data_IF_329777699108
#
_entry.id   IF_329777699108
#
_cell.length_a   1.000
_cell.length_b   1.000
_cell.length_c   1.000
_cell.angle_alpha   90.00
_cell.angle_beta   90.00
_cell.angle_gamma   90.00
#
_symmetry.space_group_name_H-M   'P 1'
#
loop_
_entity.id
_entity.type
_entity.pdbx_description
1 polymer ?
#
# COMPACT_ATOMS: atom_id res chain seq x y z
N UNK A 1 -3.13 16.00 -22.13
CA UNK A 1 -3.32 14.77 -22.07
C UNK A 1 -2.37 13.55 -22.86
N UNK A 2 -0.70 14.47 -22.75
CA UNK A 2 0.72 14.22 -23.58
C UNK A 2 1.39 13.86 -21.91
N UNK A 3 1.34 14.49 -20.58
CA UNK A 3 1.94 14.53 -19.83
C UNK A 3 1.71 13.27 -19.31
N UNK A 4 0.78 12.35 -19.00
CA UNK A 4 0.52 11.13 -18.19
C UNK A 4 1.69 10.02 -19.06
N UNK A 5 1.83 9.92 -20.04
CA UNK A 5 2.67 9.13 -21.43
C UNK A 5 3.88 9.59 -21.17
N UNK A 6 4.31 10.68 -21.09
CA UNK A 6 5.56 11.03 -20.84
C UNK A 6 6.31 10.84 -19.56
N UNK A 7 5.56 10.49 -18.40
CA UNK A 7 6.12 10.23 -17.38
C UNK A 7 5.74 8.81 -16.93
N UNK A 8 5.20 8.15 -17.86
CA UNK A 8 4.92 6.49 -17.51
C UNK A 8 6.40 5.99 -18.59
N UNK A 9 6.41 6.83 -19.54
CA UNK A 9 8.15 6.25 -20.34
C UNK A 9 9.09 6.67 -19.46
N UNK A 10 9.04 7.72 -18.89
CA UNK A 10 10.26 8.12 -17.80
C UNK A 10 10.43 7.00 -16.92
N UNK A 11 9.18 6.75 -16.30
CA UNK A 11 9.80 5.95 -15.31
C UNK A 11 9.66 4.38 -15.50
N UNK A 12 9.30 4.16 -16.67
CA UNK A 12 9.63 2.39 -17.19
C UNK A 12 11.07 3.03 -17.71
N UNK A 13 11.78 3.81 -18.05
CA UNK A 13 12.89 4.10 -18.48
C UNK A 13 13.60 4.40 -17.26
N UNK A 14 13.35 4.73 -16.10
CA UNK A 14 14.25 4.42 -14.77
C UNK A 14 13.87 3.75 -14.50
N UNK A 15 13.24 2.92 -14.11
CA UNK A 15 13.04 1.15 -13.79
C UNK A 15 14.09 -0.30 -14.19
N UNK A 16 14.42 0.46 -16.04
CA UNK A 16 15.08 -0.40 -16.72
C UNK A 16 16.30 -0.02 -16.23
N UNK A 17 16.83 1.00 -15.86
CA UNK A 17 18.27 1.62 -15.71
C UNK A 17 18.74 0.79 -14.28
N UNK A 18 17.72 0.48 -13.59
CA UNK A 18 18.05 -0.78 -12.51
C UNK A 18 18.15 -0.64 -11.42
N UNK A 19 18.31 -1.30 -9.98
CA UNK A 19 18.74 -1.25 -9.02
C UNK A 19 19.38 0.03 -8.24
N UNK A 20 20.05 0.31 -8.74
CA UNK A 20 20.83 1.83 -7.96
C UNK A 20 20.27 3.05 -8.54
N UNK A 21 19.54 3.50 -9.34
CA UNK A 21 18.25 4.54 -9.49
C UNK A 21 17.19 3.91 -8.63
N UNK A 22 16.45 2.83 -8.56
CA UNK A 22 15.42 2.81 -7.46
C UNK A 22 15.82 2.98 -5.96
N UNK A 23 17.04 2.55 -5.63
CA UNK A 23 17.73 2.56 -4.28
C UNK A 23 17.45 4.24 -4.09
N UNK A 24 18.46 5.13 -4.93
CA UNK A 24 18.37 6.22 -5.07
C UNK A 24 17.35 7.28 -4.62
N UNK A 25 16.34 6.98 -5.67
CA UNK A 25 14.83 7.48 -5.53
C UNK A 25 14.27 7.10 -4.78
N UNK A 26 14.15 5.82 -4.30
CA UNK A 26 13.36 5.57 -3.08
C UNK A 26 14.59 5.93 -1.62
N UNK A 27 15.46 6.23 -1.39
CA UNK A 27 16.06 6.72 -0.31
C UNK A 27 15.94 8.19 0.18
N UNK A 28 15.76 9.05 -0.93
CA UNK A 28 15.49 10.49 -1.07
C UNK A 28 14.02 10.36 -0.57
N UNK A 29 13.48 9.78 -1.55
CA UNK A 29 11.76 9.66 -1.22
C UNK A 29 10.95 9.33 0.06
N UNK A 30 11.82 8.37 0.02
CA UNK A 30 11.31 7.81 1.84
C UNK A 30 11.58 8.58 3.32
N UNK A 31 12.81 9.43 3.18
CA UNK A 31 13.25 10.42 4.05
C UNK A 31 12.33 11.75 3.80
N UNK A 32 12.10 12.40 2.79
CA UNK A 32 11.49 13.14 2.33
C UNK A 32 9.84 13.18 2.98
N UNK A 33 9.33 12.21 2.53
CA UNK A 33 7.84 12.09 3.14
C UNK A 33 8.06 11.52 4.40
N UNK A 34 9.41 11.39 5.09
CA UNK A 34 8.84 10.96 7.02
C UNK A 34 9.36 12.50 7.31
N UNK A 35 10.19 12.67 6.57
CA UNK A 35 10.50 14.12 7.08
C UNK A 35 8.69 15.29 6.62
N UNK A 36 8.22 14.86 6.36
CA UNK A 36 7.16 16.06 5.44
C UNK A 36 6.12 15.39 7.05
N UNK A 37 5.95 13.86 7.52
CA UNK A 37 5.17 13.52 8.15
C UNK A 37 5.58 14.28 9.80
N UNK A 38 6.61 13.92 9.75
CA UNK A 38 7.29 14.25 11.26
C UNK A 38 6.95 15.79 11.37
N UNK A 39 7.16 16.90 10.33
CA UNK A 39 6.85 18.50 10.30
C UNK A 39 5.53 18.34 10.35
N UNK A 40 4.47 17.72 9.88
CA UNK A 40 2.67 18.14 9.56
C UNK A 40 2.64 17.62 11.53
N UNK A 41 2.86 16.18 11.85
CA UNK A 41 2.80 16.47 12.98
C UNK A 41 3.06 17.31 14.32
N UNK A 42 4.31 17.94 14.50
CA UNK A 42 4.97 18.52 15.13
C UNK A 42 4.23 20.19 14.80
N UNK A 43 4.15 20.34 13.92
CA UNK A 43 3.32 21.64 13.45
C UNK A 43 1.80 21.87 13.73
N UNK A 44 0.99 20.53 13.89
CA UNK A 44 -0.38 20.33 13.90
C UNK A 44 -0.49 20.38 15.24
N UNK A 45 0.06 19.75 15.94
CA UNK A 45 0.53 19.77 18.02
C UNK A 45 1.05 20.52 18.39
N UNK A 46 1.73 21.75 17.58
CA UNK A 46 2.33 23.01 17.87
C UNK A 46 1.71 24.01 17.93
N UNK A 47 0.32 24.11 17.14
CA UNK A 47 -0.31 25.08 17.22
C UNK A 47 -1.38 25.08 18.35
N UNK A 48 -1.98 23.95 19.24
CA UNK A 48 -2.66 24.68 20.21
C UNK A 48 -1.59 24.43 21.23
N UNK A 49 -0.25 24.51 21.36
CA UNK A 49 0.79 24.88 22.61
C UNK A 49 1.30 26.12 22.78
N UNK A 50 1.57 26.78 21.22
CA UNK A 50 1.74 28.59 20.85
C UNK A 50 0.51 29.07 21.20
N UNK A 51 -0.62 28.88 20.19
CA UNK A 51 -1.86 29.43 19.94
C UNK A 51 -3.22 28.78 20.99
N UNK A 52 -2.60 28.90 22.18
CA UNK A 52 -3.77 28.38 22.89
C UNK A 52 -5.65 28.90 22.35
N UNK A 53 -5.93 30.07 22.21
CA UNK A 53 -7.11 30.84 21.26
C UNK A 53 -7.53 29.87 20.38
N UNK A 54 -6.54 29.85 19.58
CA UNK A 54 -6.91 28.67 18.40
C UNK A 54 -8.12 27.60 18.94
N UNK A 55 -9.06 27.16 17.82
CA UNK A 55 -10.09 26.23 18.53
C UNK A 55 -9.72 25.10 17.25
N UNK A 56 -9.32 24.11 18.17
CA UNK A 56 -9.34 22.53 17.29
C UNK A 56 -10.49 22.60 16.39
N UNK A 57 -10.49 22.00 15.36
CA UNK A 57 -11.63 21.54 14.27
C UNK A 57 -12.36 20.75 15.12
N UNK A 58 -11.99 19.71 15.63
CA UNK A 58 -12.52 18.68 16.37
C UNK A 58 -13.03 19.14 17.59
N UNK A 59 -13.94 18.95 18.30
CA UNK A 59 -14.74 19.69 19.72
C UNK A 59 -14.14 18.43 20.39
N UNK A 60 -14.23 18.57 21.62
CA UNK A 60 -14.12 18.10 23.08
C UNK A 60 -12.51 16.93 22.59
N UNK A 61 -11.52 17.49 21.69
CA UNK A 61 -9.85 16.17 21.58
C UNK A 61 -9.77 16.66 23.07
N UNK A 62 -9.93 17.32 24.40
CA UNK A 62 -9.78 17.05 25.60
C UNK A 62 -10.56 15.80 26.30
N UNK A 63 -11.22 15.27 25.99
CA UNK A 63 -12.61 14.14 26.15
C UNK A 63 -11.80 12.72 25.58
N UNK A 64 -11.54 12.18 26.86
CA UNK A 64 -10.97 10.86 26.50
C UNK A 64 -12.29 9.70 25.92
N UNK A 65 -13.49 10.03 25.77
CA UNK A 65 -14.88 9.85 24.94
C UNK A 65 -14.27 9.98 23.43
N UNK A 66 -13.66 11.20 23.06
CA UNK A 66 -13.39 11.44 21.86
C UNK A 66 -12.86 10.12 20.72
N UNK A 67 -12.08 10.21 21.71
CA UNK A 67 -10.28 8.70 20.98
C UNK A 67 -11.46 7.41 21.13
N UNK A 68 -12.15 7.23 21.52
CA UNK A 68 -13.38 5.82 21.73
C UNK A 68 -14.19 5.61 20.83
N UNK A 69 -13.70 5.09 19.90
CA UNK A 69 -14.35 4.16 18.56
C UNK A 69 -15.58 3.71 18.78
N UNK A 70 -16.67 4.45 18.60
CA UNK A 70 -17.91 3.89 17.79
C UNK A 70 -17.77 2.31 17.33
N UNK A 71 -18.29 1.05 18.33
CA UNK A 71 -17.60 -0.07 17.39
C UNK A 71 -18.80 -0.70 16.78
N UNK A 72 -19.79 -0.04 15.89
CA UNK A 72 -20.41 -0.25 14.72
C UNK A 72 -20.26 -1.08 13.36
N UNK A 73 -21.22 -1.49 12.81
CA UNK A 73 -20.43 -2.11 11.66
C UNK A 73 -19.68 -1.30 10.86
N UNK A 74 -20.30 0.28 10.63
CA UNK A 74 -19.92 0.79 9.69
C UNK A 74 -17.67 0.65 9.92
N UNK A 75 -17.45 0.75 11.43
CA UNK A 75 -15.97 0.79 12.07
C UNK A 75 -15.50 -0.72 11.08
N UNK A 76 -15.90 -1.64 11.25
CA UNK A 76 -15.43 -2.66 10.94
C UNK A 76 -15.12 -3.01 9.25
N UNK A 77 -16.12 -1.98 9.27
CA UNK A 77 -15.96 -2.52 7.35
C UNK A 77 -14.81 -1.65 6.81
N UNK A 78 -14.45 -0.56 7.30
CA UNK A 78 -13.27 0.22 7.18
C UNK A 78 -11.94 -0.30 7.52
N UNK A 79 -11.97 -1.89 8.50
CA UNK A 79 -10.33 -2.31 8.81
C UNK A 79 -9.27 -2.55 7.75
N UNK A 80 -10.01 -2.92 7.05
CA UNK A 80 -9.42 -3.37 5.39
C UNK A 80 -8.82 -2.25 4.33
N UNK A 81 -9.26 -1.25 4.98
CA UNK A 81 -8.15 0.30 4.64
C UNK A 81 -7.23 0.18 4.77
N UNK A 82 -7.30 0.22 6.88
CA UNK A 82 -6.41 0.59 7.93
C UNK A 82 -5.20 -0.68 7.44
N UNK A 83 -5.85 -1.81 7.67
CA UNK A 83 -4.52 -3.18 6.68
C UNK A 83 -3.80 -2.50 5.90
N UNK A 84 -4.57 -1.90 4.93
CA UNK A 84 -4.17 -2.11 3.43
C UNK A 84 -2.97 -0.92 3.57
N UNK A 85 -3.36 0.39 4.63
CA UNK A 85 -2.80 1.75 4.75
C UNK A 85 -0.85 1.57 5.61
N UNK A 86 -1.29 0.32 6.31
CA UNK A 86 0.16 0.10 6.96
C UNK A 86 0.82 -1.44 6.31
N UNK A 87 0.25 -1.93 5.41
CA UNK A 87 1.30 -2.77 4.13
C UNK A 87 2.17 -2.26 3.58
N UNK A 88 2.87 -2.90 2.90
CA UNK A 88 4.17 -2.61 1.99
C UNK A 88 5.23 -3.08 1.86
N UNK A 89 5.47 -3.76 3.41
CA UNK A 89 7.04 -4.08 3.68
C UNK A 89 6.95 -5.29 3.52
N UNK A 90 6.19 -6.03 2.59
CA UNK A 90 6.66 -7.12 1.52
C UNK A 90 7.47 -6.85 0.55
N UNK A 91 7.16 -5.65 0.00
CA UNK A 91 7.93 -5.45 -0.86
C UNK A 91 9.43 -5.23 -1.19
N UNK A 92 9.84 -4.99 -0.03
CA UNK A 92 10.75 -5.63 0.33
C UNK A 92 11.42 -7.20 0.18
N UNK A 93 11.22 -7.89 0.10
CA UNK A 93 11.53 -9.49 0.82
C UNK A 93 12.13 -9.60 -1.01
N UNK A 94 12.21 -8.96 -2.32
CA UNK A 94 13.03 -9.69 -2.76
C UNK A 94 14.30 -8.79 -3.24
N UNK A 95 14.64 -8.01 -2.53
CA UNK A 95 15.74 -7.32 -1.97
C UNK A 95 16.81 -7.89 -0.71
N UNK A 96 16.26 -8.79 0.02
CA UNK A 96 17.14 -9.29 1.19
C UNK A 96 18.53 -10.17 0.87
N UNK A 97 18.42 -10.82 -0.27
CA UNK A 97 20.08 -11.20 -0.81
C UNK A 97 20.85 -9.90 -1.20
N UNK A 98 20.56 -8.66 -1.64
CA UNK A 98 21.73 -7.41 -1.35
C UNK A 98 21.54 -6.92 -0.65
N UNK A 99 21.21 -7.47 0.72
CA UNK A 99 22.21 -6.44 2.03
C UNK A 99 22.90 -7.57 2.56
N UNK A 100 24.01 -6.60 3.29
CA UNK A 100 24.95 -7.34 4.08
C UNK A 100 24.14 -8.04 4.90
N UNK A 101 24.35 -8.70 5.38
CA UNK A 101 24.65 -9.89 6.78
C UNK A 101 22.54 -9.73 7.30
N UNK A 102 21.54 -10.49 6.08
CA UNK A 102 20.44 -9.84 6.09
C UNK A 102 19.79 -10.67 6.92
N UNK A 103 20.45 -11.42 7.66
CA UNK A 103 19.64 -12.28 9.25
C UNK A 103 19.95 -11.78 10.30
N UNK A 104 20.26 -10.45 10.00
CA UNK A 104 20.80 -8.91 10.85
C UNK A 104 20.30 -8.02 10.97
N UNK A 105 20.29 -7.48 9.60
CA UNK A 105 20.07 -5.85 9.07
C UNK A 105 18.39 -5.99 8.58
N UNK A 106 18.27 -6.79 7.83
CA UNK A 106 16.87 -6.61 7.60
C UNK A 106 15.80 -6.40 8.41
N UNK A 107 15.53 -7.52 9.57
CA UNK A 107 14.87 -7.86 10.92
C UNK A 107 14.79 -6.19 10.99
N UNK A 108 16.37 -5.69 11.97
CA UNK A 108 16.07 -4.06 12.31
C UNK A 108 15.39 -3.48 11.58
N UNK A 109 16.19 -3.45 9.95
CA UNK A 109 15.38 -2.49 9.32
C UNK A 109 13.21 -2.35 9.54
N UNK A 110 13.02 -3.83 9.25
CA UNK A 110 11.45 -3.96 8.80
C UNK A 110 10.78 -3.78 10.38
N UNK A 111 11.42 -3.68 11.69
CA UNK A 111 10.90 -3.33 12.83
C UNK A 111 11.36 -1.72 13.01
N UNK A 112 12.00 -1.10 12.65
CA UNK A 112 12.02 0.66 12.67
C UNK A 112 11.20 0.70 11.48
N UNK A 113 10.56 0.16 10.60
CA UNK A 113 9.76 0.79 9.57
C UNK A 113 8.45 0.43 10.16
N UNK A 114 8.14 -0.61 10.89
CA UNK A 114 7.07 -0.94 11.56
C UNK A 114 6.40 0.53 13.00
N UNK A 115 7.91 0.81 13.60
CA UNK A 115 7.62 1.33 14.75
C UNK A 115 6.73 3.01 13.62
N UNK A 116 7.99 3.31 13.09
CA UNK A 116 8.23 4.46 12.24
C UNK A 116 6.51 4.55 11.26
N UNK A 117 5.83 3.67 11.01
CA UNK A 117 4.66 3.46 9.90
C UNK A 117 3.48 3.56 11.41
N UNK A 118 4.27 2.90 12.50
CA UNK A 118 2.77 2.89 13.58
C UNK A 118 2.48 4.43 14.09
N UNK A 119 4.08 5.10 14.43
CA UNK A 119 4.02 6.59 14.81
C UNK A 119 3.09 7.77 14.11
N UNK A 120 3.73 7.65 12.77
CA UNK A 120 2.89 8.53 11.89
C UNK A 120 1.69 8.54 11.64
N UNK A 121 0.71 6.90 11.91
CA UNK A 121 -0.33 6.59 11.73
C UNK A 121 -1.04 6.92 12.64
N UNK A 122 -0.84 6.80 13.99
CA UNK A 122 -1.36 7.49 15.32
C UNK A 122 -1.35 8.99 15.11
N UNK A 123 0.11 9.14 15.56
CA UNK A 123 -0.04 11.04 15.28
C UNK A 123 -0.22 12.15 14.20
N UNK A 124 -0.32 10.99 13.08
CA UNK A 124 -0.50 11.70 12.07
C UNK A 124 -2.11 11.79 11.99
N UNK A 125 -2.88 10.66 12.13
CA UNK A 125 -4.40 10.32 12.46
C UNK A 125 -5.01 11.36 13.68
N UNK A 126 -4.22 11.62 14.51
CA UNK A 126 -4.62 12.96 15.74
C UNK A 126 -4.47 14.16 15.08
N UNK A 127 -3.04 14.47 14.43
CA UNK A 127 -2.99 15.89 13.62
C UNK A 127 -3.82 16.28 12.63
N UNK A 128 -4.61 14.97 11.96
CA UNK A 128 -5.82 15.35 11.26
C UNK A 128 -7.22 16.14 11.65
N UNK A 129 -6.95 15.15 13.17
CA UNK A 129 -8.79 15.73 13.55
C UNK A 129 -8.41 17.02 14.24
N UNK A 130 -7.06 17.52 14.28
CA UNK A 130 -6.79 18.81 15.02
C UNK A 130 -7.11 20.13 14.02
N UNK A 131 -7.32 19.40 12.82
CA UNK A 131 -7.27 20.27 11.64
C UNK A 131 -9.03 20.54 11.06
N UNK A 132 -9.10 19.10 11.34
CA UNK A 132 -10.58 18.36 10.40
C UNK A 132 -11.72 18.32 11.00
N UNK A 133 -12.83 18.41 11.47
CA UNK A 133 -13.72 18.37 12.10
C UNK A 133 -13.92 16.79 11.76
N UNK A 134 -14.29 15.44 12.67
CA UNK A 134 -14.12 14.41 12.10
C UNK A 134 -15.58 14.02 12.38
N UNK A 135 -17.07 14.69 12.89
CA UNK A 135 -17.88 14.58 12.45
C UNK A 135 -18.43 15.75 11.40
N UNK A 136 -17.31 16.03 10.71
CA UNK A 136 -18.05 16.80 9.04
C UNK A 136 -16.88 16.42 8.47
N UNK A 137 -16.75 15.60 7.55
CA UNK A 137 -15.54 15.17 7.15
C UNK A 137 -15.87 15.46 5.63
N UNK A 138 -14.59 16.11 4.91
CA UNK A 138 -14.90 17.12 3.40
C UNK A 138 -14.75 15.34 2.72
N UNK A 139 -15.49 15.71 1.64
CA UNK A 139 -15.89 14.58 0.59
C UNK A 139 -14.91 14.48 -0.43
N UNK A 140 -13.53 15.04 0.04
CA UNK A 140 -12.50 15.05 -0.72
C UNK A 140 -11.17 14.75 -0.21
N UNK A 141 -11.38 14.40 0.77
CA UNK A 141 -10.31 14.52 2.50
C UNK A 141 -9.27 13.42 1.53
N UNK A 142 -9.88 12.47 1.21
CA UNK A 142 -8.85 11.35 1.07
C UNK A 142 -7.95 11.52 -0.16
N UNK A 143 -8.25 12.22 -1.47
CA UNK A 143 -7.37 12.60 -2.24
C UNK A 143 -6.96 14.28 -1.86
N UNK A 144 -7.18 14.99 -1.18
CA UNK A 144 -6.78 16.54 -0.95
C UNK A 144 -6.52 17.03 0.41
N UNK A 145 -7.16 15.89 1.12
CA UNK A 145 -7.01 16.19 2.52
C UNK A 145 -5.29 16.70 3.17
N UNK A 146 -4.21 16.02 3.12
CA UNK A 146 -3.11 16.36 3.20
C UNK A 146 -2.39 18.21 2.52
N UNK A 147 -2.90 18.29 1.24
CA UNK A 147 -2.60 19.95 0.84
C UNK A 147 -3.58 20.52 1.49
N UNK A 148 -4.98 20.24 1.83
CA UNK A 148 -5.63 21.52 2.58
C UNK A 148 -5.21 21.35 4.00
N UNK A 149 -4.56 19.96 5.00
CA UNK A 149 -4.08 20.04 5.92
C UNK A 149 -2.68 21.26 6.17
N UNK A 150 -1.84 20.94 4.83
CA UNK A 150 -0.96 21.96 5.20
C UNK A 150 -1.20 23.80 4.46
N UNK A 151 -2.19 23.64 3.71
CA UNK A 151 -2.73 25.35 3.65
C UNK A 151 -3.10 25.43 5.00
N UNK A 152 -4.12 25.06 5.68
CA UNK A 152 -4.53 25.44 7.20
C UNK A 152 -3.27 25.65 7.94
N UNK A 153 -2.21 24.68 7.96
CA UNK A 153 -0.82 24.88 8.97
C UNK A 153 -0.39 25.79 8.45
N UNK A 154 -0.46 26.22 7.24
CA UNK A 154 0.76 27.33 6.70
C UNK A 154 0.28 29.06 7.00
N UNK A 155 -1.27 28.90 6.88
CA UNK A 155 -2.35 30.24 7.36
C UNK A 155 -2.16 29.99 9.07
N UNK A 156 -2.06 29.27 9.97
CA UNK A 156 -1.70 29.44 11.09
C UNK A 156 -0.70 29.33 11.56
N UNK A 157 0.70 29.40 10.91
CA UNK A 157 2.24 29.83 11.28
C UNK A 157 2.08 30.85 10.64
N UNK A 158 1.71 31.57 9.66
CA UNK A 158 1.91 33.00 8.69
C UNK A 158 2.73 32.28 7.71
N UNK A 159 3.22 30.92 7.48
CA UNK A 159 3.64 30.93 6.47
C UNK A 159 2.92 30.99 4.71
N UNK A 160 2.29 31.01 4.82
CA UNK A 160 1.33 31.25 3.35
C UNK A 160 1.35 29.43 2.87
N UNK A 161 1.17 29.93 1.73
CA UNK A 161 1.63 28.55 0.94
C UNK A 161 2.68 27.70 0.57
N UNK A 162 3.98 27.76 1.33
CA UNK A 162 5.39 27.30 1.13
C UNK A 162 5.29 25.80 1.72
N UNK A 163 4.48 25.69 2.67
CA UNK A 163 4.43 24.56 3.39
C UNK A 163 3.64 23.49 1.78
N UNK A 164 2.13 24.32 1.51
CA UNK A 164 1.77 23.21 0.30
C UNK A 164 2.78 22.88 -0.54
N UNK A 165 3.28 24.22 -0.94
CA UNK A 165 4.72 23.39 -2.60
C UNK A 165 5.78 22.63 -1.66
N UNK A 166 6.23 22.65 -0.63
CA UNK A 166 7.13 21.64 -0.43
C UNK A 166 6.65 20.38 -0.25
N UNK A 167 5.29 20.33 0.97
CA UNK A 167 4.58 19.10 0.55
C UNK A 167 4.51 18.55 -0.83
N UNK A 168 3.88 19.06 -1.97
CA UNK A 168 3.52 18.96 -3.63
C UNK A 168 5.03 18.17 -4.03
N UNK A 169 5.89 19.04 -4.15
CA UNK A 169 7.34 18.20 -4.50
C UNK A 169 7.72 17.22 -4.11
N UNK A 170 7.67 16.89 -2.40
CA UNK A 170 7.69 15.92 -1.95
C UNK A 170 6.93 14.87 -2.56
N UNK A 171 5.93 15.07 -2.34
CA UNK A 171 4.83 14.14 -2.92
C UNK A 171 5.15 13.25 -4.16
N UNK A 172 5.13 14.76 -5.18
CA UNK A 172 5.79 14.33 -6.54
C UNK A 172 7.24 13.44 -6.57
N UNK A 173 8.06 13.51 -5.78
CA UNK A 173 8.97 12.34 -5.60
C UNK A 173 8.47 10.84 -4.72
N UNK A 174 7.63 11.11 -3.89
CA UNK A 174 7.18 10.12 -2.88
C UNK A 174 6.55 9.50 -4.46
N UNK A 175 5.88 9.77 -4.77
CA UNK A 175 4.43 9.29 -5.90
C UNK A 175 5.71 8.11 -6.69
N UNK A 176 6.44 8.82 -7.31
CA UNK A 176 6.99 8.39 -8.51
C UNK A 176 8.34 7.20 -8.10
N UNK A 177 8.70 7.69 -6.82
CA UNK A 177 9.48 6.19 -6.15
C UNK A 177 8.35 4.96 -5.72
N UNK A 178 7.79 5.23 -5.46
CA UNK A 178 6.43 4.26 -5.16
C UNK A 178 5.91 3.70 -6.58
N UNK A 179 5.80 4.36 -7.20
CA UNK A 179 5.20 3.80 -8.86
C UNK A 179 5.83 2.87 -9.47
N UNK A 180 7.21 3.48 -9.24
CA UNK A 180 8.67 2.70 -9.53
C UNK A 180 8.62 1.15 -9.47
N UNK A 181 8.77 1.47 -7.40
CA UNK A 181 8.41 0.25 -6.61
C UNK A 181 7.69 -0.88 -6.88
N UNK A 182 6.35 -0.20 -7.11
CA UNK A 182 4.90 -0.89 -7.34
C UNK A 182 5.32 -1.73 -8.24
N UNK A 183 5.89 -1.34 -9.81
CA UNK A 183 6.22 -2.26 -10.73
C UNK A 183 7.18 -3.29 -11.08
N UNK A 184 8.39 -2.76 -9.77
CA UNK A 184 9.63 -3.35 -10.44
C UNK A 184 9.10 -4.49 -8.93
N UNK A 185 8.79 -4.76 -7.31
CA UNK A 185 8.98 -5.55 -6.58
C UNK A 185 7.94 -6.61 -7.10
N UNK A 186 6.89 -6.45 -7.83
CA UNK A 186 5.96 -7.49 -8.14
C UNK A 186 6.81 -8.33 -9.07
N UNK A 187 7.43 -7.58 -10.33
CA UNK A 187 8.05 -8.47 -11.28
C UNK A 187 9.33 -9.23 -11.16
N UNK A 188 9.90 -8.82 -10.00
CA UNK A 188 11.16 -9.67 -9.08
C UNK A 188 10.77 -10.81 -8.66
N UNK A 189 9.39 -10.29 -7.44
CA UNK A 189 9.10 -11.72 -6.73
C UNK A 189 8.43 -12.19 -7.53
N UNK A 190 7.96 -12.47 -8.67
CA UNK A 190 7.10 -13.58 -9.25
C UNK A 190 8.19 -13.68 -10.94
N UNK A 191 8.57 -12.57 -11.78
CA UNK A 191 9.61 -13.24 -12.33
C UNK A 191 10.97 -13.65 -12.26
N UNK A 192 11.42 -13.21 -11.49
CA UNK A 192 13.21 -13.55 -10.92
C UNK A 192 13.08 -15.34 -9.38
N UNK A 193 11.68 -15.59 -8.93
CA UNK A 193 12.06 -16.03 -7.95
C UNK A 193 11.08 -17.16 -8.31
N UNK A 194 10.16 -17.09 -9.40
CA UNK A 194 9.27 -18.31 -9.87
C UNK A 194 10.21 -18.86 -10.00
N UNK A 195 9.65 -20.15 -10.11
CA UNK A 195 10.32 -21.63 -10.79
C UNK A 195 9.64 -21.89 -12.27
N UNK A 196 10.64 -22.23 -13.31
CA UNK A 196 10.31 -22.42 -14.38
C UNK A 196 8.76 -22.92 -15.07
N UNK A 197 7.90 -23.63 -13.92
CA UNK A 197 6.52 -24.21 -14.33
C UNK A 197 5.70 -23.04 -14.12
N UNK A 198 5.87 -22.05 -13.74
CA UNK A 198 4.88 -20.73 -13.40
C UNK A 198 5.02 -20.02 -14.25
N UNK A 199 5.90 -19.70 -15.13
CA UNK A 199 6.20 -18.59 -16.03
C UNK A 199 6.52 -18.81 -17.57
N UNK A 200 5.95 -18.27 -17.92
CA UNK A 200 5.96 -18.61 -19.74
C UNK A 200 7.58 -17.76 -20.19
N UNK A 201 7.88 -18.46 -21.23
CA UNK A 201 9.87 -17.88 -21.31
C UNK A 201 9.69 -16.65 -21.50
N UNK A 202 8.65 -15.87 -22.62
CA UNK A 202 8.98 -14.93 -23.00
C UNK A 202 8.60 -13.62 -22.02
N UNK A 203 8.32 -13.93 -20.80
CA UNK A 203 8.17 -13.09 -19.38
C UNK A 203 9.63 -13.20 -19.04
N UNK A 204 10.35 -14.44 -18.98
CA UNK A 204 11.48 -14.31 -18.26
C UNK A 204 12.90 -13.79 -19.33
N UNK A 205 12.72 -13.29 -20.62
CA UNK A 205 13.66 -12.85 -21.05
C UNK A 205 14.04 -11.71 -20.42
N UNK A 206 15.44 -11.52 -20.53
CA UNK A 206 16.42 -10.60 -19.67
C UNK A 206 17.48 -10.04 -20.93
N UNK A 207 16.96 -8.75 -20.18
CA UNK A 207 17.38 -7.70 -21.39
C UNK A 207 19.45 -7.58 -21.16
N UNK A 208 20.14 -7.88 -21.51
CA UNK A 208 22.01 -7.27 -21.08
C UNK A 208 21.62 -7.42 -19.65
N UNK A 209 21.15 -6.06 -19.48
CA UNK A 209 21.33 -5.18 -18.19
C UNK A 209 20.88 -6.08 -17.21
N UNK A 210 19.82 -7.36 -17.22
CA UNK A 210 19.41 -8.38 -16.19
C UNK A 210 17.92 -7.87 -15.96
N UNK A 211 17.63 -6.79 -17.16
CA UNK A 211 16.36 -6.29 -16.53
C UNK A 211 14.85 -7.42 -17.25
N UNK A 212 13.82 -7.53 -16.93
CA UNK A 212 12.68 -8.65 -17.64
C UNK A 212 11.45 -7.27 -18.14
N UNK A 213 12.30 -7.21 -19.38
CA UNK A 213 11.60 -6.09 -20.89
C UNK A 213 10.61 -6.33 -20.87
N UNK A 214 10.43 -7.42 -21.07
CA UNK A 214 8.79 -7.97 -21.38
C UNK A 214 7.65 -8.24 -19.99
N UNK A 215 7.83 -7.98 -18.63
CA UNK A 215 7.29 -7.91 -17.85
C UNK A 215 6.84 -6.35 -17.66
N UNK A 216 7.53 -5.32 -17.84
CA UNK A 216 7.78 -4.32 -17.62
C UNK A 216 6.64 -3.76 -18.67
N UNK A 217 6.51 -4.23 -19.78
CA UNK A 217 5.99 -3.99 -20.86
C UNK A 217 4.22 -4.35 -20.66
N UNK A 218 4.19 -5.57 -20.49
CA UNK A 218 3.03 -6.18 -19.96
C UNK A 218 2.33 -5.40 -18.70
N UNK A 219 3.17 -5.19 -17.57
CA UNK A 219 2.45 -4.34 -16.25
C UNK A 219 2.62 -2.92 -17.16
N UNK A 220 3.14 -2.23 -17.77
CA UNK A 220 2.78 -1.01 -18.42
C UNK A 220 1.38 -0.57 -19.65
N UNK A 221 1.57 -1.93 -20.27
CA UNK A 221 0.12 -1.86 -20.91
C UNK A 221 -0.94 -1.71 -20.54
N UNK A 222 -1.34 -3.18 -18.97
CA UNK A 222 -2.02 -3.33 -18.32
C UNK A 222 -2.57 -1.93 -17.76
N UNK A 223 -1.54 -1.14 -17.07
CA UNK A 223 -1.42 0.04 -16.25
C UNK A 223 -2.22 1.00 -17.06
N UNK A 224 -1.60 1.10 -18.32
CA UNK A 224 -2.12 2.08 -19.18
C UNK A 224 -3.52 1.85 -20.04
N UNK A 225 -3.85 0.71 -19.87
CA UNK A 225 -5.48 0.70 -19.79
C UNK A 225 -5.92 1.10 -19.15
N UNK A 226 -5.90 0.70 -17.73
CA UNK A 226 -7.07 1.77 -16.62
C UNK A 226 -6.46 3.04 -16.64
N UNK A 227 -5.57 3.58 -16.84
CA UNK A 227 -5.20 5.15 -17.17
C UNK A 227 -6.45 5.59 -18.25
N UNK A 228 -6.22 5.29 -18.93
CA UNK A 228 -7.32 5.44 -20.61
C UNK A 228 -8.70 5.38 -20.30
N UNK A 229 -8.95 4.88 -19.51
CA UNK A 229 -10.59 4.12 -19.37
C UNK A 229 -10.97 5.27 -18.84
N UNK A 230 -10.93 6.24 -17.48
CA UNK A 230 -11.69 7.52 -17.60
C UNK A 230 -11.55 8.42 -18.28
N UNK A 231 -10.38 8.48 -19.30
CA UNK A 231 -10.47 9.45 -20.38
C UNK A 231 -11.23 9.01 -21.70
N UNK A 232 -11.74 7.99 -21.47
CA UNK A 232 -12.85 7.72 -22.71
C UNK A 232 -14.27 8.02 -21.88
N UNK A 233 -14.43 8.88 -20.69
CA UNK A 233 -15.92 9.10 -20.72
C UNK A 233 -16.99 8.24 -20.08
N UNK A 234 -16.13 6.52 -19.89
CA UNK A 234 -16.94 6.08 -19.30
C UNK A 234 -17.49 5.62 -17.60
N UNK A 235 -16.34 7.02 -16.99
CA UNK A 235 -16.88 7.06 -15.49
C UNK A 235 -16.06 8.49 -15.03
N UNK A 236 -16.49 9.34 -13.80
CA UNK A 236 -16.38 10.43 -13.36
C UNK A 236 -14.68 9.97 -13.00
N UNK A 237 -13.34 10.42 -12.94
CA UNK A 237 -11.94 9.97 -13.05
C UNK A 237 -12.12 9.72 -11.42
N UNK A 238 -12.55 10.18 -10.29
CA UNK A 238 -12.33 10.46 -8.89
C UNK A 238 -13.08 9.42 -8.65
N UNK A 239 -14.29 8.76 -9.48
CA UNK A 239 -15.54 7.70 -8.86
C UNK A 239 -14.46 6.44 -9.11
N UNK A 240 -13.77 6.11 -10.91
CA UNK A 240 -12.65 5.73 -10.76
C UNK A 240 -11.68 5.03 -9.68
N UNK A 241 -11.00 6.29 -9.34
CA UNK A 241 -10.43 6.21 -8.35
C UNK A 241 -10.27 5.58 -7.21
N UNK A 242 -11.51 6.28 -6.32
CA UNK A 242 -11.83 5.24 -5.13
C UNK A 242 -12.08 4.25 -5.22
N UNK A 243 -13.01 3.66 -6.52
CA UNK A 243 -13.02 2.21 -6.57
C UNK A 243 -12.24 1.67 -6.52
N UNK A 244 -11.29 1.48 -7.69
CA UNK A 244 -9.66 0.90 -7.59
C UNK A 244 -8.80 1.22 -6.15
N UNK A 245 -9.20 2.21 -5.63
CA UNK A 245 -7.96 2.04 -4.31
C UNK A 245 -8.78 0.87 -3.44
N UNK A 246 -9.93 1.04 -3.22
CA UNK A 246 -10.99 0.26 -2.25
C UNK A 246 -10.67 -1.59 -2.51
N UNK A 247 -10.50 -1.35 -4.04
CA UNK A 247 -10.31 -2.79 -4.94
C UNK A 247 -8.62 -3.69 -4.10
N UNK A 248 -7.99 -2.20 -4.03
CA UNK A 248 -6.67 -2.80 -3.84
C UNK A 248 -6.81 -2.75 -2.61
N UNK A 249 -7.23 -2.37 -1.70
CA UNK A 249 -7.52 -2.37 -0.21
C UNK A 249 -7.90 -3.77 0.45
N UNK A 250 -8.73 -4.28 -0.10
CA UNK A 250 -9.25 -6.18 -0.68
C UNK A 250 -7.79 -6.58 -0.64
N UNK A 251 -7.30 -6.56 -2.31
CA UNK A 251 -6.69 -7.63 -2.78
C UNK A 251 -5.35 -7.55 -2.51
N UNK A 252 -4.71 -6.43 -1.75
CA UNK A 252 -3.63 -6.58 -1.44
C UNK A 252 -3.40 -7.48 0.05
N UNK A 253 -4.31 -7.02 0.89
CA UNK A 253 -4.31 -7.83 2.36
C UNK A 253 -4.41 -8.95 2.04
N UNK A 254 -5.20 -10.07 1.25
CA UNK A 254 -5.52 -11.23 0.59
C UNK A 254 -4.25 -11.75 0.33
N UNK A 255 -2.99 -11.05 -0.53
CA UNK A 255 -1.92 -12.00 -0.62
C UNK A 255 -0.71 -11.69 1.03
N UNK A 256 -1.56 -11.36 1.62
CA UNK A 256 -0.60 -11.68 3.50
C UNK A 256 -1.30 -12.95 4.08
N UNK A 257 -2.47 -12.88 3.90
CA UNK A 257 -3.02 -14.55 4.15
C UNK A 257 -2.09 -15.75 3.74
N UNK A 258 -1.63 -15.83 2.61
CA UNK A 258 -0.32 -16.39 1.71
C UNK A 258 1.34 -16.47 2.83
N UNK A 259 1.43 -15.53 3.51
CA UNK A 259 2.73 -15.16 3.78
C UNK A 259 2.15 -15.37 5.64
N UNK A 260 1.15 -15.35 6.00
CA UNK A 260 0.85 -15.78 7.16
C UNK A 260 0.69 -17.47 7.33
N UNK A 261 0.32 -18.45 6.10
CA UNK A 261 0.14 -19.68 6.02
C UNK A 261 1.25 -20.20 6.23
N UNK A 262 2.30 -19.36 5.12
CA UNK A 262 3.58 -19.87 5.27
C UNK A 262 4.26 -19.84 6.31
N UNK A 263 4.14 -18.98 7.06
CA UNK A 263 4.98 -18.61 8.45
C UNK A 263 4.12 -20.00 9.78
N UNK A 264 2.73 -20.39 9.54
CA UNK A 264 2.47 -20.92 9.93
C UNK A 264 3.16 -22.75 10.15
N UNK A 265 3.43 -22.65 8.51
CA UNK A 265 3.98 -23.97 7.94
C UNK A 265 5.47 -23.79 8.63
N UNK A 266 5.93 -22.99 8.48
CA UNK A 266 7.58 -23.11 9.50
C UNK A 266 7.58 -23.38 10.50
N UNK A 267 6.65 -22.98 11.39
CA UNK A 267 6.74 -23.51 12.58
C UNK A 267 6.14 -24.78 12.97
N UNK A 268 5.31 -24.85 11.92
CA UNK A 268 4.76 -26.50 12.28
C UNK A 268 5.48 -27.39 11.62
N UNK A 269 6.68 -27.28 10.68
CA UNK A 269 7.89 -28.01 10.53
C UNK A 269 8.87 -27.51 11.15
N UNK A 270 8.91 -26.96 12.73
CA UNK A 270 10.18 -26.36 13.35
C UNK A 270 11.01 -26.98 13.54
N UNK A 271 10.98 -28.51 13.37
CA UNK A 271 12.44 -29.55 13.02
C UNK A 271 13.50 -29.17 12.40
N UNK A 272 12.98 -28.72 11.16
CA UNK A 272 13.34 -28.32 9.64
C UNK A 272 14.26 -26.92 9.66
N UNK A 273 13.61 -25.77 10.13
CA UNK A 273 14.09 -24.35 10.50
C UNK A 273 14.48 -24.42 11.52
N UNK A 274 14.97 -24.67 12.59
CA UNK A 274 15.42 -24.85 14.24
C UNK A 274 16.98 -24.17 14.57
N UNK A 275 17.93 -23.97 12.44
CA UNK A 275 18.82 -23.83 13.05
C UNK A 275 18.63 -22.79 11.66
N UNK A 276 17.76 -21.95 11.75
CA UNK A 276 17.74 -20.80 11.03
C UNK A 276 18.50 -19.59 11.39
N UNK A 277 19.47 -19.11 10.95
CA UNK A 277 20.28 -18.05 11.21
C UNK A 277 19.08 -16.64 11.61
N UNK A 278 18.12 -16.74 11.27
CA UNK A 278 17.17 -15.80 12.27
C UNK A 278 15.59 -16.31 12.42
N UNK A 279 15.29 -15.96 14.03
CA UNK A 279 13.96 -16.42 13.89
C UNK A 279 13.13 -15.23 14.54
N UNK A 280 11.99 -15.43 14.52
CA UNK A 280 11.37 -13.76 14.81
C UNK A 280 10.78 -14.45 16.40
N UNK A 281 10.43 -15.53 16.40
CA UNK A 281 10.28 -16.28 17.67
C UNK A 281 11.10 -17.57 17.92
N UNK A 282 11.19 -17.69 19.06
CA UNK A 282 12.32 -19.11 19.73
C UNK A 282 10.98 -20.26 20.02
N UNK A 283 9.97 -19.87 20.50
CA UNK A 283 8.96 -20.99 20.77
C UNK A 283 7.91 -21.53 19.45
N UNK A 284 7.95 -22.96 19.00
CA UNK A 284 7.30 -23.23 17.88
C UNK A 284 5.36 -22.75 18.29
N UNK A 285 5.55 -23.36 19.67
CA UNK A 285 3.45 -22.98 19.74
C UNK A 285 3.16 -21.71 19.43
N UNK A 286 3.96 -20.58 20.27
CA UNK A 286 3.95 -19.37 19.99
C UNK A 286 3.89 -18.73 18.77
N UNK A 287 4.84 -19.00 17.65
CA UNK A 287 4.67 -18.55 16.60
C UNK A 287 3.86 -19.31 15.60
N UNK A 288 3.36 -20.29 16.00
CA UNK A 288 2.39 -20.31 15.54
C UNK A 288 1.02 -19.96 15.56
N UNK A 289 0.47 -19.92 16.95
CA UNK A 289 -0.15 -19.13 17.19
C UNK A 289 -0.77 -17.46 16.68
N UNK A 290 0.82 -16.58 16.66
CA UNK A 290 0.78 -15.62 15.94
C UNK A 290 0.82 -15.33 14.56
N UNK A 291 1.03 -16.47 14.08
CA UNK A 291 0.49 -16.52 12.76
C UNK A 291 -0.63 -16.97 12.63
N UNK A 292 -1.22 -17.76 13.13
CA UNK A 292 -3.08 -18.41 12.70
C UNK A 292 -3.85 -16.43 13.55
N UNK A 293 -3.32 -15.85 14.46
CA UNK A 293 -3.63 -14.79 14.71
C UNK A 293 -3.76 -13.17 13.55
N UNK A 294 -2.39 -13.30 12.80
CA UNK A 294 -1.98 -12.46 11.91
C UNK A 294 -3.22 -13.27 10.31
N UNK A 295 -3.41 -13.99 10.21
CA UNK A 295 -4.22 -14.59 8.95
C UNK A 295 -5.78 -14.68 9.54
N UNK A 296 -6.41 -14.55 10.69
CA UNK A 296 -7.35 -14.70 11.30
C UNK A 296 -7.89 -13.43 10.97
N UNK A 297 -7.08 -12.34 11.54
CA UNK A 297 -7.29 -10.87 11.49
C UNK A 297 -6.90 -10.53 10.34
N UNK A 298 -6.23 -10.66 9.07
CA UNK A 298 -6.50 -10.30 7.78
C UNK A 298 -7.34 -11.19 7.30
N UNK A 299 -7.71 -11.98 7.42
CA UNK A 299 -9.27 -12.66 6.66
C UNK A 299 -10.62 -12.20 7.45
N UNK A 300 -10.41 -11.72 8.68
CA UNK A 300 -11.92 -10.96 9.45
C UNK A 300 -11.69 -9.86 8.37
N UNK A 301 -10.61 -9.19 7.88
CA UNK A 301 -10.65 -7.67 7.60
C UNK A 301 -10.94 -7.83 5.87
N UNK A 302 -10.30 -8.40 5.19
CA UNK A 302 -10.78 -8.58 3.96
C UNK A 302 -11.79 -9.30 3.69
N UNK A 303 -12.62 -9.84 4.66
CA UNK A 303 -13.78 -10.10 4.55
C UNK A 303 -15.03 -8.94 4.69
N UNK A 304 -14.60 -8.55 5.68
CA UNK A 304 -15.70 -7.11 6.35
C UNK A 304 -15.84 -6.00 5.11
N UNK A 305 -14.17 -5.84 4.38
CA UNK A 305 -13.78 -4.71 3.47
C UNK A 305 -14.76 -5.27 2.19
N UNK A 306 -14.97 -6.14 2.17
CA UNK A 306 -16.23 -6.51 0.65
C UNK A 306 -17.44 -5.94 0.98
N UNK A 307 -17.59 -5.48 2.21
CA UNK A 307 -19.11 -5.12 2.36
C UNK A 307 -18.98 -3.43 1.93
N UNK A 308 -20.43 -2.96 0.68
CA UNK A 308 -20.00 -2.01 0.61
C UNK A 308 -20.48 -0.79 1.75
N UNK A 309 -19.82 0.24 1.70
CA UNK A 309 -19.79 1.43 2.63
C UNK A 309 -21.16 2.41 2.57
N UNK A 310 -22.20 1.85 1.28
CA UNK A 310 -23.24 2.76 1.07
C UNK A 310 -23.97 2.18 1.80
N UNK A 311 -25.57 3.29 1.81
CA UNK A 311 -26.44 3.29 2.86
C UNK A 311 -27.24 2.13 1.50
N UNK A 312 -27.85 0.72 2.16
CA UNK A 312 -28.63 0.44 1.49
C UNK A 312 -30.06 0.41 1.36
N UNK A 313 -30.55 1.59 2.17
CA UNK A 313 -31.80 1.96 2.42
C UNK A 313 -31.64 2.88 1.09
N UNK A 314 -30.78 3.98 1.03
CA UNK A 314 -31.00 4.50 -0.39
C UNK A 314 -31.04 4.04 -1.70
N UNK A 315 -29.67 3.15 -1.67
CA UNK A 315 -29.03 2.60 -3.06
C UNK A 315 -29.15 1.03 -2.72
N UNK A 316 -30.20 0.49 -2.84
CA UNK A 316 -30.12 -0.94 -2.95
C UNK A 316 -29.87 -1.92 -4.63
N UNK A 317 -29.62 -1.15 -5.60
CA UNK A 317 -28.74 -1.78 -6.46
C UNK A 317 -27.69 -1.41 -6.78
N UNK A 318 -26.92 -0.41 -6.69
CA UNK A 318 -25.62 0.28 -6.17
C UNK A 318 -24.89 -0.58 -5.32
N UNK A 319 -25.27 -0.95 -3.85
CA UNK A 319 -25.00 -1.44 -2.53
C UNK A 319 -24.49 -2.88 -3.43
N UNK A 320 -25.86 -3.52 -4.11
CA UNK A 320 -25.64 -4.94 -4.91
C UNK A 320 -24.25 -4.95 -5.59
N UNK A 321 -24.26 -3.95 -6.68
CA UNK A 321 -23.41 -4.11 -7.44
C UNK A 321 -22.23 -4.09 -7.03
N UNK A 322 -21.60 -3.23 -6.07
CA UNK A 322 -20.90 -2.94 -5.40
C UNK A 322 -20.04 -4.49 -4.57
N UNK A 323 -20.78 -4.80 -3.88
CA UNK A 323 -20.59 -6.29 -3.28
C UNK A 323 -20.16 -6.96 -4.24
N UNK A 324 -21.20 -7.19 -5.41
CA UNK A 324 -20.85 -8.35 -6.46
C UNK A 324 -19.53 -8.07 -7.12
N UNK A 325 -19.03 -6.83 -6.91
CA UNK A 325 -18.25 -6.36 -7.79
C UNK A 325 -16.65 -6.87 -6.88
N UNK A 326 -16.99 -6.32 -5.49
CA UNK A 326 -15.34 -6.40 -4.13
C UNK A 326 -15.39 -8.06 -3.93
N UNK A 327 -16.63 -9.36 -4.45
CA UNK A 327 -16.41 -10.34 -4.03
C UNK A 327 -15.77 -10.99 -5.08
N UNK A 328 -16.24 -11.12 -6.41
CA UNK A 328 -16.01 -11.36 -7.80
C UNK A 328 -14.40 -11.06 -8.54
N UNK A 329 -14.38 -9.71 -8.27
CA UNK A 329 -12.96 -9.05 -8.68
C UNK A 329 -11.86 -9.53 -8.21
N UNK A 330 -11.56 -9.87 -7.15
CA UNK A 330 -10.74 -10.58 -6.48
C UNK A 330 -9.95 -11.94 -6.62
N UNK A 331 -11.04 -12.21 -7.04
CA UNK A 331 -10.90 -13.86 -7.45
C UNK A 331 -11.20 -13.91 -8.88
N UNK A 332 -11.17 -12.74 -9.80
CA UNK A 332 -11.01 -12.95 -11.39
C UNK A 332 -9.73 -12.47 -11.63
N UNK A 333 -9.21 -11.70 -11.00
CA UNK A 333 -7.38 -11.54 -10.73
C UNK A 333 -7.07 -12.44 -10.11
N UNK A 334 -7.08 -13.03 -9.25
CA UNK A 334 -6.47 -14.63 -9.19
C UNK A 334 -6.55 -15.38 -10.33
N UNK A 335 -7.66 -15.66 -10.80
CA UNK A 335 -7.89 -16.48 -11.92
C UNK A 335 -7.37 -15.89 -13.48
N UNK A 336 -6.57 -15.01 -13.42
CA UNK A 336 -6.35 -14.52 -14.24
C UNK A 336 -4.33 -14.68 -13.80
N UNK A 337 -4.43 -14.69 -12.66
CA UNK A 337 -2.89 -14.96 -12.48
C UNK A 337 -2.50 -16.55 -12.76
N UNK A 338 -3.61 -17.30 -12.83
CA UNK A 338 -3.26 -18.78 -13.04
C UNK A 338 -3.30 -19.08 -14.27
N UNK A 339 -3.69 -18.54 -15.14
CA UNK A 339 -3.45 -18.13 -16.84
C UNK A 339 -2.14 -18.09 -17.36
N UNK A 340 -1.27 -17.30 -16.07
CA UNK A 340 -0.06 -17.52 -16.63
C UNK A 340 1.08 -19.37 -15.93
N UNK A 341 0.77 -19.79 -15.57
CA UNK A 341 1.09 -20.85 -14.86
C UNK A 341 0.90 -21.90 -16.07
N UNK A 342 -0.64 -21.98 -16.56
CA UNK A 342 -1.08 -22.56 -17.33
C UNK A 342 -0.65 -22.57 -18.92
N UNK A 343 0.26 -21.69 -19.32
CA UNK A 343 0.81 -20.96 -20.43
C UNK A 343 1.92 -21.97 -20.21
N UNK A 344 2.47 -21.58 -19.62
CA UNK A 344 4.15 -22.40 -19.05
C UNK A 344 4.15 -23.86 -18.91
N UNK A 345 3.28 -24.46 -18.36
CA UNK A 345 3.23 -25.67 -18.73
C UNK A 345 2.42 -26.43 -19.85
N UNK A 346 2.04 -25.03 -20.39
CA UNK A 346 1.92 -25.87 -22.19
C UNK A 346 2.83 -25.84 -22.76
N UNK A 347 4.12 -24.71 -22.96
CA UNK A 347 5.26 -24.33 -23.60
C UNK A 347 6.09 -25.69 -22.68
N UNK A 348 6.30 -25.79 -21.98
CA UNK A 348 7.22 -27.43 -21.62
C UNK A 348 6.41 -28.61 -22.18
N UNK A 349 5.10 -28.75 -22.50
CA UNK A 349 4.87 -29.95 -22.95
C UNK A 349 5.29 -30.26 -24.40
N UNK A 350 5.40 -29.06 -24.93
CA UNK A 350 5.43 -29.12 -26.17
C UNK A 350 6.88 -29.27 -26.80
N UNK A 351 7.55 -28.88 -25.92
CA UNK A 351 9.35 -29.34 -26.11
C UNK A 351 9.86 -30.96 -25.31
N UNK A 352 8.98 -31.51 -24.55
CA UNK A 352 9.24 -32.74 -24.25
C UNK A 352 8.64 -33.75 -25.23
#
# INVERSE_FOLDING_TARGET
RGLGDVYKRQILYISTKGIRALKFLGMIAGTAMFVMSILFILLAVGVPLIKPDLQLATANMDKIETYIPKFDFSYFTTIALLVFSVGGAESMSPYVHKIKNPAKEFPKGMIAMAVMVGICAVFGSLAMGMIFDSNNIPQDLMRNGAYQAFAVLGKHWNIGNVLVTIYALTQFIGQTATLALSIDAPLQIFLASADEEYVPRWLRARTKNGTLRNGYILTGVLTGALIVMPALGLKEIDTVVVWMTNLNAIVSPMCFLWVFVAFMFLYRHWDRYKNAEYKYINNKTLGFLMGLWGFAFTAFACILGMVPQIDYAQNPSEWWFVLISNIIMPFALLGLGLVLPWIARREQKQQA
#
